data_IF_992853614971
#
_entry.id   IF_992853614971
#
_cell.length_a   1.000
_cell.length_b   1.000
_cell.length_c   1.000
_cell.angle_alpha   90.00
_cell.angle_beta   90.00
_cell.angle_gamma   90.00
#
_symmetry.space_group_name_H-M   'P 1'
#
loop_
_entity.id
_entity.type
_entity.pdbx_description
1 polymer ?
#
# COMPACT_ATOMS: atom_id res chain seq x y z
N UNK A 1 13.35 -0.28 4.25
CA UNK A 1 12.64 0.06 3.39
C UNK A 1 12.17 -1.01 2.59
N UNK A 2 10.52 -1.43 2.28
CA UNK A 2 10.10 -2.71 1.56
C UNK A 2 9.35 -2.34 0.14
N UNK A 3 10.62 -2.36 -1.08
CA UNK A 3 10.45 -2.10 -2.15
C UNK A 3 9.59 -3.31 -2.99
N UNK A 4 8.36 -2.60 -3.69
CA UNK A 4 7.26 -3.45 -3.98
C UNK A 4 7.68 -3.04 -5.59
N UNK A 5 7.31 -4.35 -6.73
CA UNK A 5 7.38 -3.71 -8.36
C UNK A 5 6.18 -4.72 -8.76
N UNK A 6 5.13 -3.78 -9.08
CA UNK A 6 4.48 -4.43 -10.00
C UNK A 6 4.76 -4.38 -11.69
N UNK A 7 4.99 -5.79 -12.04
CA UNK A 7 5.34 -5.75 -13.49
C UNK A 7 4.07 -6.68 -14.41
N UNK A 8 3.53 -6.01 -15.46
CA UNK A 8 3.08 -6.68 -16.32
C UNK A 8 3.81 -7.11 -17.58
N UNK A 9 3.49 -8.79 -18.03
CA UNK A 9 4.22 -9.01 -18.94
C UNK A 9 3.15 -9.73 -20.16
N UNK A 10 3.75 -9.13 -21.39
CA UNK A 10 2.41 -9.16 -22.40
C UNK A 10 2.25 -11.19 -22.51
N UNK A 11 1.16 -11.56 -22.41
CA UNK A 11 0.92 -13.04 -22.67
C UNK A 11 0.79 -13.27 -24.27
N UNK A 12 1.64 -14.20 -24.49
CA UNK A 12 2.16 -14.87 -25.83
C UNK A 12 0.93 -15.45 -26.29
N UNK A 13 0.17 -15.37 -27.56
CA UNK A 13 -0.74 -16.25 -28.14
C UNK A 13 -1.43 -17.13 -27.44
N UNK A 14 -0.10 -18.70 -27.45
CA UNK A 14 -0.44 -19.71 -27.00
C UNK A 14 0.24 -20.43 -25.74
N UNK A 15 1.05 -19.26 -25.18
CA UNK A 15 1.81 -20.04 -24.21
C UNK A 15 2.58 -19.03 -23.00
N UNK A 16 2.38 -19.06 -22.22
CA UNK A 16 2.76 -18.25 -21.16
C UNK A 16 4.46 -17.96 -20.70
N UNK A 17 4.88 -18.56 -21.90
CA UNK A 17 6.55 -18.68 -21.94
C UNK A 17 7.22 -17.20 -21.70
N UNK A 18 6.99 -16.31 -21.69
CA UNK A 18 7.76 -15.04 -21.67
C UNK A 18 7.01 -14.63 -19.99
N UNK A 19 5.78 -15.02 -19.03
CA UNK A 19 5.80 -15.44 -18.15
C UNK A 19 6.27 -16.19 -17.23
N UNK A 20 6.82 -17.52 -17.70
CA UNK A 20 7.32 -18.40 -16.78
C UNK A 20 8.83 -18.04 -17.32
N UNK A 21 9.50 -18.06 -18.27
CA UNK A 21 10.71 -17.42 -18.25
C UNK A 21 11.24 -15.91 -17.71
N UNK A 22 9.95 -15.29 -16.75
CA UNK A 22 10.31 -14.25 -15.78
C UNK A 22 10.22 -15.39 -14.56
N UNK A 23 9.48 -15.84 -13.99
CA UNK A 23 9.56 -16.78 -12.85
C UNK A 23 10.68 -17.71 -12.75
N UNK A 24 11.43 -18.26 -13.87
CA UNK A 24 12.66 -19.19 -13.90
C UNK A 24 13.70 -18.56 -13.26
N UNK A 25 13.62 -17.18 -14.15
CA UNK A 25 15.33 -16.00 -14.00
C UNK A 25 14.60 -15.97 -12.37
N UNK A 26 13.83 -15.44 -12.05
CA UNK A 26 13.38 -14.69 -10.37
C UNK A 26 14.09 -15.89 -9.54
N UNK A 27 13.54 -17.00 -9.95
CA UNK A 27 13.70 -18.30 -9.42
C UNK A 27 15.05 -19.04 -8.85
N UNK A 28 16.00 -18.87 -9.82
CA UNK A 28 17.32 -18.87 -10.00
C UNK A 28 18.18 -18.08 -9.84
N UNK A 29 17.91 -16.61 -9.85
CA UNK A 29 18.87 -15.85 -8.83
C UNK A 29 18.60 -15.34 -7.45
N UNK A 30 17.32 -15.89 -7.03
CA UNK A 30 16.95 -15.56 -5.89
C UNK A 30 16.99 -14.00 -5.91
N UNK A 31 16.78 -12.91 -6.64
CA UNK A 31 16.71 -11.26 -6.38
C UNK A 31 15.33 -11.59 -6.07
N UNK A 32 14.50 -11.86 -5.98
CA UNK A 32 13.08 -11.60 -5.45
C UNK A 32 12.02 -12.84 -4.99
N UNK A 33 11.02 -12.18 -4.12
CA UNK A 33 9.88 -12.98 -4.26
C UNK A 33 8.82 -12.39 -5.43
N UNK A 34 7.72 -13.40 -5.30
CA UNK A 34 7.20 -12.89 -6.57
C UNK A 34 5.60 -13.17 -6.54
N UNK A 35 5.01 -12.93 -6.61
CA UNK A 35 3.39 -13.48 -6.10
C UNK A 35 2.18 -13.15 -7.85
N UNK A 36 1.34 -13.55 -7.85
CA UNK A 36 0.41 -13.44 -9.15
C UNK A 36 -0.33 -12.20 -8.37
N UNK A 37 -0.79 -10.81 -9.32
CA UNK A 37 -1.87 -10.11 -9.46
C UNK A 37 -2.51 -10.32 -10.37
N UNK A 38 -3.79 -11.25 -10.23
CA UNK A 38 -5.17 -11.41 -10.81
C UNK A 38 -5.54 -9.87 -10.72
N UNK A 39 -5.96 -9.51 -12.33
CA UNK A 39 -6.68 -8.57 -12.69
C UNK A 39 -7.63 -8.83 -13.49
N UNK A 40 -8.95 -8.86 -13.20
CA UNK A 40 -10.18 -9.16 -13.71
C UNK A 40 -10.35 -8.87 -15.18
N UNK A 41 -11.17 -9.55 -16.03
CA UNK A 41 -11.25 -8.60 -17.31
C UNK A 41 -12.26 -7.35 -17.25
N UNK A 42 -11.95 -6.57 -17.50
CA UNK A 42 -12.41 -5.00 -17.53
C UNK A 42 -13.22 -4.32 -18.80
N UNK A 43 -14.18 -4.10 -18.80
CA UNK A 43 -14.93 -3.70 -20.19
C UNK A 43 -14.19 -2.03 -20.24
N UNK A 44 -13.34 -2.17 -21.10
CA UNK A 44 -12.63 -1.17 -22.30
C UNK A 44 -13.27 -0.45 -23.00
N UNK A 45 -13.22 0.73 -23.09
CA UNK A 45 -14.07 1.76 -24.33
C UNK A 45 -13.32 1.62 -25.58
N UNK A 46 -13.53 2.85 -26.48
CA UNK A 46 -12.01 3.01 -27.44
C UNK A 46 -11.26 3.49 -27.25
N UNK A 47 -10.17 3.76 -27.92
CA UNK A 47 -8.94 3.89 -27.95
C UNK A 47 -9.15 5.86 -27.30
N UNK A 48 -10.11 6.74 -27.22
CA UNK A 48 -9.85 7.61 -26.65
C UNK A 48 -9.90 7.81 -25.14
N UNK A 49 -11.22 7.01 -25.17
CA UNK A 49 -11.66 6.82 -23.75
C UNK A 49 -10.53 6.29 -22.80
N UNK A 50 -9.26 5.32 -23.73
CA UNK A 50 -8.72 4.61 -22.73
C UNK A 50 -7.58 5.59 -22.42
N UNK A 51 -7.26 6.93 -23.28
CA UNK A 51 -6.60 7.72 -23.09
C UNK A 51 -6.16 8.94 -21.92
N UNK A 52 -7.96 8.96 -21.98
CA UNK A 52 -8.71 9.91 -21.15
C UNK A 52 -8.59 9.31 -19.73
N UNK A 53 -8.84 7.75 -19.92
CA UNK A 53 -8.81 7.17 -18.43
C UNK A 53 -7.09 6.87 -18.08
N UNK A 54 -6.68 7.19 -18.74
CA UNK A 54 -5.04 6.81 -18.26
C UNK A 54 -4.84 8.38 -17.29
N UNK A 55 -5.11 9.31 -18.38
CA UNK A 55 -4.74 10.55 -17.55
C UNK A 55 -5.21 10.75 -16.35
N UNK A 56 -6.75 10.29 -15.83
CA UNK A 56 -7.39 10.52 -15.24
C UNK A 56 -6.69 9.20 -13.93
N UNK A 57 -6.23 8.22 -14.22
CA UNK A 57 -5.63 7.22 -13.08
C UNK A 57 -3.89 7.93 -13.23
N UNK A 58 -3.71 8.49 -13.87
CA UNK A 58 -2.14 9.09 -13.23
C UNK A 58 -2.35 10.30 -12.18
N UNK A 59 -3.17 11.20 -12.32
CA UNK A 59 -3.51 12.30 -11.77
C UNK A 59 -4.35 11.42 -10.06
N UNK A 60 -5.64 10.79 -10.24
CA UNK A 60 -5.39 10.13 -9.13
C UNK A 60 -4.76 9.14 -8.26
N UNK A 61 -3.55 8.33 -8.89
CA UNK A 61 -2.59 8.00 -8.00
C UNK A 61 -1.87 8.91 -7.47
N UNK A 62 -1.40 9.93 -7.83
CA UNK A 62 -0.62 11.54 -7.45
C UNK A 62 -1.75 11.65 -6.44
N UNK A 63 -2.93 11.59 -6.28
CA UNK A 63 -3.91 12.30 -5.26
C UNK A 63 -3.69 11.47 -3.80
N UNK A 64 -4.08 9.87 -4.43
CA UNK A 64 -4.18 8.82 -3.36
C UNK A 64 -2.69 8.48 -2.65
N UNK A 65 -1.71 8.37 -3.65
CA UNK A 65 -0.17 8.72 -2.87
C UNK A 65 0.11 10.02 -1.81
N UNK A 66 -0.69 11.15 -2.22
CA UNK A 66 -0.58 12.42 -1.29
C UNK A 66 -1.33 12.40 0.02
N UNK A 67 -2.96 11.44 -0.53
CA UNK A 67 -3.55 11.49 1.29
C UNK A 67 -2.99 10.26 2.06
N UNK A 68 -2.57 9.13 1.09
CA UNK A 68 -1.67 8.05 1.97
C UNK A 68 -0.52 8.79 2.70
N UNK A 69 0.35 9.20 1.95
CA UNK A 69 1.46 9.77 2.84
C UNK A 69 1.38 11.06 3.85
N UNK A 70 -0.06 11.21 3.79
CA UNK A 70 -0.48 12.86 5.14
C UNK A 70 -1.15 11.73 6.19
N UNK A 71 -1.98 10.89 5.94
CA UNK A 71 -2.52 9.90 6.70
C UNK A 71 -1.21 9.36 7.63
N UNK A 72 -0.45 8.93 6.89
CA UNK A 72 0.94 8.37 7.58
C UNK A 72 1.91 8.65 8.29
N UNK A 73 1.82 10.57 7.87
CA UNK A 73 2.46 11.40 8.98
C UNK A 73 1.49 12.09 10.04
N UNK A 74 0.12 12.03 10.07
CA UNK A 74 -0.73 12.58 10.84
C UNK A 74 -0.47 11.53 11.69
N UNK A 75 -0.90 10.26 11.30
CA UNK A 75 -0.57 8.97 12.51
C UNK A 75 0.93 9.24 13.06
N UNK A 76 1.73 9.46 11.97
CA UNK A 76 3.14 9.78 13.42
C UNK A 76 3.25 10.78 14.28
N UNK A 77 3.12 11.80 13.99
CA UNK A 77 3.02 12.57 14.58
C UNK A 77 1.97 12.73 16.29
N UNK A 78 0.98 11.83 15.95
CA UNK A 78 -0.25 11.53 17.00
C UNK A 78 0.43 10.57 17.93
N UNK A 79 1.41 9.31 17.36
CA UNK A 79 2.16 8.23 18.33
C UNK A 79 3.99 8.58 18.26
N UNK A 80 4.27 9.87 18.02
CA UNK A 80 5.36 10.66 18.55
C UNK A 80 4.83 11.19 20.47
N UNK A 81 5.83 10.10 20.95
CA UNK A 81 5.92 10.66 22.10
C UNK A 81 6.08 12.02 22.73
N UNK A 82 5.04 12.71 22.51
CA UNK A 82 5.42 14.12 23.09
C UNK A 82 6.42 14.38 24.50
N UNK A 83 7.47 14.49 24.78
CA UNK A 83 8.28 15.06 25.47
C UNK A 83 7.38 16.35 26.49
N UNK A 84 6.38 16.42 26.49
CA UNK A 84 5.95 17.04 27.59
C UNK A 84 6.70 17.35 28.65
N UNK A 85 7.67 17.99 28.31
CA UNK A 85 8.53 18.42 29.69
C UNK A 85 8.10 18.38 30.64
N UNK A 86 8.05 17.49 31.63
CA UNK A 86 7.95 17.38 32.85
C UNK A 86 8.79 18.20 33.82
N UNK A 87 8.32 19.74 33.45
CA UNK A 87 8.64 20.90 34.56
C UNK A 87 7.19 21.13 35.19
N UNK A 88 6.56 20.28 36.02
CA UNK A 88 6.17 20.63 37.58
C UNK A 88 5.48 19.57 38.46
N UNK A 89 6.31 19.06 38.94
CA UNK A 89 5.49 18.73 40.57
C UNK A 89 6.31 18.13 41.65
N UNK A 90 7.41 19.64 42.17
CA UNK A 90 7.65 19.07 43.22
C UNK A 90 7.92 18.24 44.32
N UNK A 91 9.80 17.68 44.26
CA UNK A 91 9.89 17.73 45.49
C UNK A 91 9.93 16.11 46.53
N UNK A 92 11.06 16.11 46.35
CA UNK A 92 11.85 15.25 48.07
C UNK A 92 11.62 13.46 47.94
N UNK A 93 12.11 12.56 47.73
CA UNK A 93 13.51 12.09 48.54
C UNK A 93 14.04 11.58 47.87
N UNK A 94 15.47 11.04 47.75
CA UNK A 94 16.40 10.07 47.31
C UNK A 94 16.44 8.69 47.33
N UNK A 95 16.54 8.06 46.24
CA UNK A 95 16.68 6.53 46.29
C UNK A 95 17.69 5.85 44.79
N UNK A 96 18.37 5.46 44.87
CA UNK A 96 18.47 4.80 43.31
C UNK A 96 18.13 3.47 42.90
N UNK A 97 17.46 3.64 42.00
CA UNK A 97 16.16 2.78 41.50
C UNK A 97 16.76 2.64 40.49
N UNK A 98 17.23 0.91 40.25
CA UNK A 98 17.51 0.47 38.99
C UNK A 98 16.57 1.00 37.55
N UNK A 99 17.66 1.04 36.79
CA UNK A 99 17.55 1.53 34.89
C UNK A 99 17.25 0.13 34.80
N UNK A 100 15.93 -0.26 34.92
CA UNK A 100 14.72 -1.32 34.09
C UNK A 100 13.83 -0.45 32.82
N UNK A 101 14.49 -0.57 32.23
CA UNK A 101 13.78 -0.66 30.74
C UNK A 101 12.39 -0.12 30.48
N UNK A 102 12.05 0.95 30.32
CA UNK A 102 11.03 1.53 29.89
C UNK A 102 10.81 1.59 28.35
N UNK A 103 10.52 1.02 27.85
CA UNK A 103 10.83 0.64 26.30
C UNK A 103 9.62 1.81 25.58
N UNK A 104 9.68 1.95 24.49
CA UNK A 104 8.48 3.48 23.78
C UNK A 104 8.00 2.13 22.97
N UNK A 105 7.48 0.66 22.90
CA UNK A 105 7.17 -0.09 22.60
C UNK A 105 5.66 -0.61 21.48
N UNK A 106 5.01 0.41 22.28
CA UNK A 106 3.47 0.31 21.68
C UNK A 106 3.35 0.82 20.31
N UNK A 107 3.65 2.05 20.21
CA UNK A 107 3.92 2.94 18.68
C UNK A 107 4.56 1.82 17.35
N UNK A 108 5.90 1.32 18.12
CA UNK A 108 6.63 0.73 16.88
C UNK A 108 5.85 -0.72 16.33
N UNK A 109 5.57 -0.91 17.35
CA UNK A 109 4.43 -2.66 16.74
C UNK A 109 3.72 -2.34 16.05
N UNK A 110 2.74 -1.22 16.62
CA UNK A 110 1.44 -1.13 15.28
C UNK A 110 2.05 -0.99 13.91
N UNK A 111 3.31 0.43 13.81
CA UNK A 111 3.71 0.38 12.72
C UNK A 111 4.26 -0.84 12.45
N UNK A 112 4.87 -2.02 12.87
CA UNK A 112 5.31 -3.07 12.21
C UNK A 112 3.97 -4.07 11.74
N UNK A 113 2.90 -4.09 12.42
CA UNK A 113 1.93 -4.60 12.56
C UNK A 113 1.35 -4.64 11.04
N UNK A 114 1.35 -3.33 10.78
CA UNK A 114 0.36 -2.15 9.68
C UNK A 114 1.16 -2.90 8.26
N UNK A 115 2.48 -2.80 8.67
CA UNK A 115 2.95 -3.21 7.44
C UNK A 115 3.21 -4.51 7.03
N UNK A 116 3.25 -5.43 7.93
CA UNK A 116 2.72 -7.08 8.17
C UNK A 116 1.24 -7.54 7.31
N UNK A 117 0.62 -6.32 7.88
CA UNK A 117 -1.23 -6.51 7.24
C UNK A 117 -0.82 -5.90 5.76
N UNK A 118 -0.15 -4.96 5.04
CA UNK A 118 -0.43 -4.65 4.06
C UNK A 118 0.62 -5.60 2.95
N UNK A 119 1.59 -6.04 3.73
CA UNK A 119 2.48 -7.02 2.53
C UNK A 119 1.35 -8.20 2.62
N UNK A 120 0.44 -9.13 3.69
CA UNK A 120 -0.24 -9.94 3.49
C UNK A 120 -1.70 -9.62 2.52
N UNK A 121 -2.12 -8.64 2.49
CA UNK A 121 -3.05 -7.63 1.49
C UNK A 121 -2.46 -7.65 0.06
N UNK A 122 -1.43 -7.46 -0.37
CA UNK A 122 -0.42 -7.18 -1.61
C UNK A 122 -0.49 -8.67 -2.04
N UNK A 123 0.18 -9.27 -1.33
CA UNK A 123 0.50 -11.25 -1.78
C UNK A 123 -0.94 -11.84 -2.39
N UNK A 124 -1.94 -11.18 -1.41
CA UNK A 124 -3.03 -12.30 -1.51
C UNK A 124 -4.14 -11.38 -2.22
N UNK A 125 -4.26 -10.10 -3.85
CA UNK A 125 -4.43 -9.56 -3.84
C UNK A 125 -5.98 -9.97 -4.71
N UNK A 126 -6.92 -9.46 -4.09
CA UNK A 126 -8.03 -9.81 -4.94
C UNK A 126 -8.99 -8.67 -5.56
N UNK A 127 -9.71 -8.94 -6.43
CA UNK A 127 -10.40 -7.93 -6.97
C UNK A 127 -12.15 -7.62 -6.19
N UNK A 128 -12.64 -6.53 -5.67
CA UNK A 128 -13.87 -6.97 -4.67
C UNK A 128 -14.38 -5.99 -6.07
N UNK A 129 -15.22 -7.52 -6.41
CA UNK A 129 -16.15 -7.31 -7.38
C UNK A 129 -17.53 -6.90 -6.98
N UNK A 130 -17.62 -6.52 -5.77
CA UNK A 130 -18.64 -6.45 -5.63
C UNK A 130 -18.90 -4.51 -4.92
N UNK A 131 -17.61 -3.82 -4.52
CA UNK A 131 -17.32 -2.60 -5.08
C UNK A 131 -16.99 -2.10 -5.91
N UNK A 132 -15.99 -2.82 -6.94
CA UNK A 132 -16.06 -2.25 -8.53
C UNK A 132 -16.29 -3.17 -9.27
N UNK A 133 -17.73 -3.45 -10.04
CA UNK A 133 -18.07 -4.30 -10.74
C UNK A 133 -17.65 -4.09 -11.97
N UNK A 134 -17.30 -5.50 -12.56
CA UNK A 134 -16.28 -5.83 -13.75
C UNK A 134 -17.20 -5.56 -15.04
N UNK A 135 -18.87 -5.25 -14.69
CA UNK A 135 -19.97 -5.30 -15.67
C UNK A 135 -19.76 -3.77 -15.81
N UNK A 136 -19.67 -2.90 -15.41
CA UNK A 136 -20.01 -1.33 -15.49
C UNK A 136 -18.24 -0.93 -16.50
N UNK A 137 -18.53 0.13 -17.49
CA UNK A 137 -17.41 0.55 -18.46
C UNK A 137 -16.05 1.20 -17.10
N UNK A 138 -14.60 0.64 -17.88
CA UNK A 138 -13.73 1.13 -16.71
C UNK A 138 -13.52 2.92 -16.45
N UNK A 139 -13.96 3.56 -17.42
CA UNK A 139 -14.61 5.26 -17.52
C UNK A 139 -15.08 5.43 -15.73
N UNK A 140 -16.16 4.56 -15.73
CA UNK A 140 -17.20 4.45 -14.48
C UNK A 140 -16.42 4.13 -13.34
N UNK A 141 -15.18 3.02 -13.33
CA UNK A 141 -14.77 2.91 -12.05
C UNK A 141 -14.05 3.75 -11.75
N UNK A 142 -13.20 4.25 -12.64
CA UNK A 142 -12.27 5.38 -12.16
C UNK A 142 -12.89 6.53 -11.46
N UNK A 143 -14.22 7.11 -11.93
CA UNK A 143 -14.64 7.95 -11.47
C UNK A 143 -15.32 7.74 -10.11
N UNK A 144 -15.81 6.18 -9.77
CA UNK A 144 -16.07 5.58 -8.45
C UNK A 144 -15.13 5.21 -7.60
N UNK A 145 -14.25 5.42 -7.84
CA UNK A 145 -12.75 5.14 -6.98
C UNK A 145 -12.29 6.85 -7.22
N UNK A 146 -12.50 7.93 -7.82
CA UNK A 146 -12.15 9.19 -7.52
C UNK A 146 -12.97 9.80 -6.65
N UNK A 147 -14.26 9.52 -6.61
CA UNK A 147 -15.08 10.35 -5.28
C UNK A 147 -14.79 9.45 -4.05
N UNK A 148 -14.54 8.73 -3.81
CA UNK A 148 -13.89 7.56 -2.31
C UNK A 148 -12.87 8.62 -2.22
N UNK A 149 -11.76 8.94 -2.94
CA UNK A 149 -10.86 9.77 -2.14
C UNK A 149 -10.95 11.17 -2.41
N UNK A 150 -12.41 12.17 -2.67
CA UNK A 150 -12.03 13.21 -2.43
C UNK A 150 -13.10 13.67 -1.54
N UNK A 151 -12.60 13.06 0.16
CA UNK A 151 -13.42 13.74 0.77
C UNK A 151 -12.37 13.55 2.15
#
# INVERSE_FOLDING_TARGET
MTDLWLISVPLDKTTSASVEKLKHTITKTQVASYWNFSIPDLKVGVLDSLLSVSDNLSNLDILTESVIKQTCQCMHKVMEPKEEIVHQNILVNGGPSLNQSNTPAQPKAYLTSLRVNLMKYVTKFQWDKGKYSTAVPLSSLVEIIGKVHTI
#
